data_IF_492822678060
#
_entry.id   IF_492822678060
#
_cell.length_a   1.000
_cell.length_b   1.000
_cell.length_c   1.000
_cell.angle_alpha   90.00
_cell.angle_beta   90.00
_cell.angle_gamma   90.00
#
_symmetry.space_group_name_H-M   'P 1'
#
loop_
_entity.id
_entity.type
_entity.pdbx_description
1 polymer ?
#
# COMPACT_ATOMS: atom_id res chain seq x y z
N UNK A 1 -7.42 -1.54 12.61
CA UNK A 1 -7.11 -0.37 12.29
C UNK A 1 -8.50 0.33 11.98
N UNK A 2 -9.05 1.88 12.43
CA UNK A 2 -10.13 2.28 12.43
C UNK A 2 -11.31 2.41 11.06
N UNK A 3 -11.04 2.49 9.87
CA UNK A 3 -11.55 2.27 8.78
C UNK A 3 -11.82 0.67 8.81
N UNK A 4 -11.37 -0.22 8.70
CA UNK A 4 -11.28 -1.79 8.82
C UNK A 4 -12.91 -2.09 10.04
N UNK A 5 -12.71 -1.50 10.82
CA UNK A 5 -13.84 -1.75 11.75
C UNK A 5 -15.29 -0.79 11.58
N UNK A 6 -15.22 0.23 10.83
CA UNK A 6 -15.90 0.51 10.61
C UNK A 6 -16.75 1.09 8.87
N UNK A 7 -16.02 0.20 8.28
CA UNK A 7 -15.91 0.08 7.20
C UNK A 7 -17.52 -1.48 7.09
N UNK A 8 -18.20 -0.85 6.41
CA UNK A 8 -20.06 -1.59 6.32
C UNK A 8 -19.98 -2.48 4.87
N UNK A 9 -18.63 -2.54 4.45
CA UNK A 9 -18.93 -3.30 3.08
C UNK A 9 -16.98 -4.38 3.13
N UNK A 10 -17.69 -5.59 3.00
CA UNK A 10 -16.67 -6.90 2.75
C UNK A 10 -16.13 -7.35 4.63
N UNK A 11 -15.69 -8.57 4.77
CA UNK A 11 -15.37 -8.86 5.88
C UNK A 11 -13.27 -8.63 5.99
N UNK A 12 -13.07 -7.98 6.91
CA UNK A 12 -12.06 -7.68 7.07
C UNK A 12 -10.95 -8.74 7.46
N UNK A 13 -9.84 -9.10 6.94
CA UNK A 13 -9.13 -10.61 6.31
C UNK A 13 -7.96 -10.13 8.10
N UNK A 14 -6.81 -9.08 6.77
CA UNK A 14 -5.73 -9.00 8.01
C UNK A 14 -5.00 -7.32 7.59
N UNK A 15 -3.89 -7.09 8.69
CA UNK A 15 -3.56 -5.84 8.35
C UNK A 15 -2.35 -5.97 8.95
N UNK A 16 -1.75 -5.15 7.77
CA UNK A 16 -0.18 -5.31 7.77
C UNK A 16 0.90 -3.97 7.54
N UNK A 17 1.58 -3.49 8.53
CA UNK A 17 2.72 -2.56 8.30
C UNK A 17 4.01 -3.06 7.78
N UNK A 18 4.16 -2.43 6.68
CA UNK A 18 5.05 -2.43 5.68
C UNK A 18 6.40 -1.27 5.72
N UNK A 19 6.98 -1.33 6.71
CA UNK A 19 8.28 -0.71 6.61
C UNK A 19 9.40 -1.03 5.38
N UNK A 20 9.41 0.32 5.02
CA UNK A 20 10.76 1.25 3.80
C UNK A 20 11.95 1.10 4.12
N UNK A 21 12.77 1.79 2.87
CA UNK A 21 13.83 2.33 3.39
C UNK A 21 14.13 3.71 4.18
N UNK A 22 14.60 3.42 5.43
CA UNK A 22 14.48 4.75 6.12
C UNK A 22 15.91 5.82 5.74
N UNK A 23 16.30 5.47 4.46
CA UNK A 23 17.40 6.30 4.26
C UNK A 23 16.60 7.26 3.03
N UNK A 24 15.40 6.89 2.64
CA UNK A 24 14.72 7.59 1.74
C UNK A 24 14.68 9.37 2.13
N UNK A 25 14.75 10.04 1.28
CA UNK A 25 15.31 11.20 1.74
C UNK A 25 13.90 12.15 1.63
N UNK A 26 12.94 11.69 1.02
CA UNK A 26 11.32 12.54 0.95
C UNK A 26 10.70 11.88 2.30
N UNK A 27 11.03 10.74 3.45
CA UNK A 27 10.33 9.84 4.13
C UNK A 27 9.62 11.02 5.23
N UNK A 28 8.63 10.10 5.53
CA UNK A 28 7.51 10.57 7.09
C UNK A 28 8.94 9.98 8.46
N UNK A 29 8.56 9.87 9.49
CA UNK A 29 9.73 9.97 10.47
C UNK A 29 9.98 8.49 10.08
N UNK A 30 9.16 7.18 9.79
CA UNK A 30 9.54 5.82 9.98
C UNK A 30 9.64 5.45 8.89
N UNK A 31 9.21 6.27 7.47
CA UNK A 31 9.14 5.48 5.88
C UNK A 31 8.15 4.40 5.75
N UNK A 32 6.82 4.17 6.32
CA UNK A 32 5.86 3.32 6.54
C UNK A 32 4.90 2.96 6.08
N UNK A 33 4.51 2.85 5.46
CA UNK A 33 3.42 2.07 5.30
C UNK A 33 2.56 1.37 5.62
N UNK A 34 0.89 1.50 5.35
CA UNK A 34 -0.07 0.29 6.34
C UNK A 34 -1.05 -0.11 4.69
N UNK A 35 -1.04 -1.47 4.75
CA UNK A 35 -2.31 -2.25 3.69
C UNK A 35 -2.82 -3.22 4.81
N UNK A 36 -4.19 -3.43 4.14
CA UNK A 36 -5.31 -4.20 5.04
C UNK A 36 -6.00 -4.44 3.80
N UNK A 37 -6.54 -5.78 4.15
CA UNK A 37 -7.08 -7.11 2.84
C UNK A 37 -8.69 -6.91 3.49
N UNK A 38 -9.36 -7.29 2.36
CA UNK A 38 -11.19 -7.51 2.91
C UNK A 38 -11.30 -9.01 1.91
N UNK A 39 -12.24 -10.06 2.61
CA UNK A 39 -13.01 -10.62 1.61
C UNK A 39 -14.36 -9.83 1.03
N UNK A 40 -14.66 -9.95 -0.22
CA UNK A 40 -15.72 -8.73 -0.27
C UNK A 40 -16.39 -9.65 -2.07
N UNK A 41 -17.63 -9.48 -2.03
CA UNK A 41 -18.69 -10.05 -3.13
C UNK A 41 -18.02 -8.85 -3.90
N UNK A 42 -18.46 -9.50 -5.73
CA UNK A 42 -17.69 -8.22 -6.65
C UNK A 42 -18.64 -7.18 -6.39
N UNK A 43 -19.80 -7.47 -6.45
CA UNK A 43 -20.91 -5.88 -5.96
C UNK A 43 -20.98 -4.92 -5.47
N UNK A 44 -20.48 -5.12 -4.48
CA UNK A 44 -19.30 -4.53 -3.05
C UNK A 44 -18.41 -3.64 -3.42
N UNK A 45 -17.34 -4.41 -4.01
CA UNK A 45 -15.63 -3.59 -4.66
C UNK A 45 -15.82 -2.14 -4.66
N UNK A 46 -16.38 -1.75 -5.47
CA UNK A 46 -16.17 -0.27 -5.87
C UNK A 46 -17.05 0.53 -4.72
N UNK A 47 -17.88 -0.07 -3.85
CA UNK A 47 -18.11 1.03 -2.46
C UNK A 47 -17.33 0.56 -1.24
N UNK A 48 -16.98 -0.40 -1.39
CA UNK A 48 -15.78 -0.14 -0.20
C UNK A 48 -14.23 0.51 -0.47
N UNK A 49 -14.11 0.43 -2.05
CA UNK A 49 -13.16 1.28 -2.62
C UNK A 49 -13.34 2.84 -2.29
N UNK A 50 -14.59 3.49 -2.63
CA UNK A 50 -15.11 4.92 -1.71
C UNK A 50 -15.53 5.19 -0.98
N UNK A 51 -15.61 4.06 0.02
CA UNK A 51 -15.57 4.73 1.31
C UNK A 51 -14.27 4.34 2.14
N UNK A 52 -13.02 3.49 1.45
CA UNK A 52 -11.97 3.82 1.96
C UNK A 52 -11.44 5.41 1.74
N UNK A 53 -11.76 5.48 0.12
CA UNK A 53 -11.12 7.03 -0.26
C UNK A 53 -12.03 8.03 0.47
N UNK A 54 -13.20 7.69 0.82
CA UNK A 54 -13.72 9.04 1.55
C UNK A 54 -13.29 9.13 3.46
N UNK A 55 -12.79 7.90 3.97
CA UNK A 55 -12.60 7.68 4.77
C UNK A 55 -10.91 8.23 4.79
N UNK A 56 -10.12 7.90 4.24
CA UNK A 56 -8.62 8.56 4.18
C UNK A 56 -8.61 9.83 4.07
N UNK A 57 -9.37 10.50 3.05
CA UNK A 57 -9.71 12.01 2.36
C UNK A 57 -9.70 12.91 3.89
N UNK A 58 -10.73 11.91 4.61
CA UNK A 58 -11.36 12.84 5.88
C UNK A 58 -10.24 12.76 7.11
N UNK A 59 -9.47 11.70 7.34
CA UNK A 59 -9.08 11.24 8.22
C UNK A 59 -7.28 11.76 8.10
N UNK A 60 -6.86 11.52 7.26
CA UNK A 60 -5.43 11.60 6.90
C UNK A 60 -5.24 13.28 7.30
N UNK A 61 -3.87 13.41 7.68
CA UNK A 61 -3.74 14.75 8.02
C UNK A 61 -2.20 15.13 6.95
N UNK A 62 -2.30 14.37 6.26
CA UNK A 62 -1.48 14.42 5.10
C UNK A 62 -1.55 14.70 3.72
N UNK A 63 -1.51 15.91 2.87
CA UNK A 63 -1.64 16.11 2.21
C UNK A 63 -0.91 15.12 0.69
N UNK A 64 -0.18 14.60 0.65
CA UNK A 64 0.73 13.59 -0.15
C UNK A 64 -0.16 12.17 0.45
N UNK A 65 -1.24 12.09 0.55
CA UNK A 65 -1.69 10.86 1.09
C UNK A 65 -2.30 9.92 -0.27
N UNK A 66 -1.73 8.58 -0.75
CA UNK A 66 -2.16 7.64 -1.75
C UNK A 66 -2.28 6.33 -1.13
N UNK A 67 -3.89 5.98 -1.96
CA UNK A 67 -4.05 4.92 -1.68
C UNK A 67 -3.96 3.86 -2.84
N UNK A 68 -3.65 2.84 -2.73
CA UNK A 68 -3.37 1.45 -3.64
C UNK A 68 -4.62 0.27 -3.42
N UNK A 69 -4.89 -0.05 -4.36
CA UNK A 69 -6.17 -1.26 -4.40
C UNK A 69 -5.66 -2.41 -5.43
N UNK A 70 -5.47 -3.39 -4.77
CA UNK A 70 -5.22 -4.73 -5.25
C UNK A 70 -6.66 -5.65 -5.59
N UNK A 71 -6.89 -6.39 -6.66
CA UNK A 71 -7.68 -7.49 -6.63
C UNK A 71 -7.31 -8.52 -7.02
N UNK A 72 -6.93 -9.82 -6.09
CA UNK A 72 -6.43 -10.84 -6.00
C UNK A 72 -6.20 -11.56 -5.20
N UNK A 73 -5.95 -12.87 -5.19
CA UNK A 73 -5.64 -14.19 -4.18
C UNK A 73 -4.04 -14.03 -4.00
N UNK A 74 -3.02 -13.54 -5.23
CA UNK A 74 -1.32 -13.84 -4.69
C UNK A 74 -1.13 -12.31 -5.54
N UNK A 75 -0.48 -11.98 -4.54
CA UNK A 75 0.67 -10.48 -5.14
C UNK A 75 1.31 -11.23 -6.52
N UNK A 76 1.39 -10.28 -7.43
CA UNK A 76 2.19 -10.63 -8.75
C UNK A 76 4.03 -11.14 -8.15
N UNK A 77 4.55 -12.04 -8.75
CA UNK A 77 6.34 -12.34 -8.23
C UNK A 77 6.66 -10.73 -8.58
N UNK A 78 6.86 -10.26 -9.26
CA UNK A 78 7.06 -8.64 -10.02
C UNK A 78 7.08 -7.45 -8.96
N UNK A 79 5.91 -7.69 -9.21
CA UNK A 79 5.54 -6.73 -7.60
C UNK A 79 6.28 -7.45 -6.09
N UNK A 80 6.44 -8.39 -5.86
CA UNK A 80 6.91 -8.61 -5.17
C UNK A 80 8.66 -8.61 -4.70
N UNK A 81 9.03 -8.72 -6.04
CA UNK A 81 10.17 -8.33 -6.19
C UNK A 81 11.37 -6.61 -6.30
N UNK A 82 10.32 -6.57 -7.14
CA UNK A 82 10.27 -4.79 -7.36
C UNK A 82 9.98 -3.95 -5.44
N UNK A 83 8.84 -4.25 -4.39
CA UNK A 83 8.44 -3.63 -3.16
C UNK A 83 9.50 -4.20 -2.54
N UNK A 84 10.11 -5.79 -2.52
CA UNK A 84 11.42 -5.52 -2.10
C UNK A 84 12.63 -4.98 -1.73
N UNK A 85 13.32 -4.92 -3.26
CA UNK A 85 13.98 -3.51 -3.75
C UNK A 85 13.64 -2.27 -3.30
N UNK A 86 12.49 -2.20 -3.09
CA UNK A 86 12.15 -0.42 -2.28
C UNK A 86 12.54 -0.64 -0.75
N UNK A 87 13.07 -1.18 -0.65
CA UNK A 87 13.64 -1.48 1.26
C UNK A 87 14.76 -0.86 1.44
N UNK A 88 15.75 -0.90 0.16
CA UNK A 88 17.08 -0.84 0.24
C UNK A 88 17.68 0.09 -1.12
N UNK A 89 16.72 -0.02 -2.25
CA UNK A 89 16.59 1.10 -3.34
C UNK A 89 16.29 1.87 -3.43
N UNK A 90 16.19 3.47 -3.69
CA UNK A 90 15.76 4.44 -4.24
C UNK A 90 15.47 4.92 -5.47
N UNK A 91 13.58 4.13 -5.34
CA UNK A 91 12.75 4.28 -6.88
C UNK A 91 12.43 6.25 -7.03
N UNK A 92 12.11 6.11 -8.14
CA UNK A 92 11.07 7.73 -8.56
C UNK A 92 10.14 6.77 -8.44
N UNK A 93 8.87 8.65 -8.68
CA UNK A 93 7.51 7.97 -8.44
C UNK A 93 6.60 7.17 -9.98
N UNK A 94 7.44 7.50 -11.01
CA UNK A 94 7.49 7.04 -11.66
C UNK A 94 7.38 5.30 -12.03
N UNK A 95 8.56 4.82 -11.42
CA UNK A 95 8.80 3.57 -11.43
C UNK A 95 7.93 2.71 -10.53
N UNK A 96 6.99 3.65 -10.00
CA UNK A 96 6.17 3.03 -8.83
C UNK A 96 4.43 2.85 -9.76
N UNK A 97 4.47 3.78 -10.44
CA UNK A 97 3.29 4.08 -11.39
C UNK A 97 3.47 2.95 -12.30
N UNK A 98 4.44 2.84 -13.23
CA UNK A 98 4.70 1.50 -14.16
C UNK A 98 4.76 0.32 -13.60
N UNK A 99 5.28 0.30 -12.43
CA UNK A 99 4.61 -1.16 -11.47
C UNK A 99 3.33 -1.46 -11.74
N UNK A 100 3.33 -0.53 -10.85
CA UNK A 100 1.55 -0.45 -10.84
C UNK A 100 0.45 -1.01 -11.66
N UNK A 101 0.67 -0.49 -12.83
CA UNK A 101 0.15 -0.45 -14.08
C UNK A 101 0.00 -1.70 -14.70
N UNK A 102 1.48 -1.97 -14.34
CA UNK A 102 1.86 -3.41 -15.36
C UNK A 102 1.22 -4.78 -14.87
N UNK A 103 1.03 -4.62 -13.62
CA UNK A 103 0.57 -5.40 -12.20
C UNK A 103 -1.03 -5.43 -11.45
N UNK A 104 -1.51 -4.52 -12.00
CA UNK A 104 -3.00 -4.26 -11.91
C UNK A 104 -3.25 -3.93 -10.75
N UNK A 105 -1.97 -2.92 -10.25
CA UNK A 105 -2.64 -1.88 -9.09
C UNK A 105 -3.10 -0.84 -9.55
N UNK A 106 -4.30 -0.27 -8.90
CA UNK A 106 -4.92 0.73 -9.01
C UNK A 106 -4.22 1.80 -7.83
N UNK A 107 -4.03 2.77 -8.36
CA UNK A 107 -3.65 3.89 -7.86
C UNK A 107 -4.55 4.91 -7.55
N UNK A 108 -4.53 5.99 -6.15
CA UNK A 108 -5.57 7.10 -6.03
C UNK A 108 -4.55 7.90 -5.21
N UNK A 109 -4.77 9.27 -5.88
CA UNK A 109 -4.01 10.42 -4.81
C UNK A 109 -5.76 10.85 -3.92
N UNK A 110 -5.27 11.05 -3.30
CA UNK A 110 -6.94 11.68 -2.33
C UNK A 110 -6.77 12.77 -2.51
N UNK A 111 -5.56 13.50 -2.09
CA UNK A 111 -5.65 14.86 -2.03
C UNK A 111 -4.67 15.71 -3.40
N UNK A 112 -4.12 16.52 -3.03
CA UNK A 112 -3.05 16.98 -3.93
C UNK A 112 -1.91 16.55 -4.23
N UNK A 113 -1.12 15.48 -3.26
CA UNK A 113 0.11 15.33 -3.65
C UNK A 113 0.48 13.84 -3.77
N UNK A 114 0.90 13.12 -4.48
CA UNK A 114 1.49 11.97 -4.74
C UNK A 114 2.61 11.25 -4.28
N UNK A 115 3.36 12.16 -3.31
CA UNK A 115 4.73 11.34 -2.91
C UNK A 115 4.86 10.29 -1.73
N UNK A 116 3.30 9.64 -1.63
CA UNK A 116 3.19 8.40 -1.20
C UNK A 116 3.26 7.36 -1.88
N UNK A 117 3.05 7.47 -3.24
CA UNK A 117 3.16 6.53 -4.15
C UNK A 117 4.17 4.93 -4.23
N UNK A 118 5.68 5.43 -3.76
CA UNK A 118 6.28 4.45 -3.37
C UNK A 118 6.08 3.67 -2.64
N UNK A 119 5.75 4.41 -1.40
CA UNK A 119 5.41 3.15 -0.33
C UNK A 119 3.33 2.36 -0.49
N UNK A 120 3.14 3.01 -0.92
CA UNK A 120 1.78 2.65 -1.24
C UNK A 120 1.41 1.39 -2.17
N UNK A 121 2.56 1.21 -3.73
CA UNK A 121 2.69 0.71 -4.30
C UNK A 121 3.66 -1.19 -3.66
N UNK A 122 4.17 -0.42 -2.46
CA UNK A 122 5.43 -1.01 -2.08
C UNK A 122 4.16 -2.17 -0.82
N UNK A 123 3.69 -1.67 -0.39
CA UNK A 123 2.70 -2.25 0.82
C UNK A 123 2.01 -3.51 -0.03
N UNK A 124 1.51 -3.35 -0.99
CA UNK A 124 0.60 -4.14 -2.01
C UNK A 124 1.92 -5.53 -2.06
N UNK A 125 3.15 -5.07 -2.38
CA UNK A 125 4.19 -6.21 -3.02
C UNK A 125 4.48 -7.26 -2.18
N UNK A 126 4.60 -6.31 -0.86
CA UNK A 126 5.20 -6.97 0.10
C UNK A 126 4.71 -7.25 1.44
N UNK A 127 2.54 -7.14 0.78
CA UNK A 127 1.79 -7.86 1.57
C UNK A 127 1.75 -9.29 1.89
N UNK A 128 2.43 -9.90 1.55
CA UNK A 128 2.17 -11.52 0.75
C UNK A 128 3.29 -12.02 2.16
N UNK A 129 4.60 -11.13 2.00
CA UNK A 129 5.71 -11.87 2.67
C UNK A 129 5.81 -12.04 4.46
N UNK A 130 5.15 -12.01 5.13
CA UNK A 130 4.95 -12.42 6.23
C UNK A 130 5.47 -11.46 7.21
N UNK A 131 6.77 -12.18 8.06
CA UNK A 131 7.66 -11.23 9.26
C UNK A 131 8.47 -10.17 8.17
N UNK A 132 8.90 -10.37 7.02
CA UNK A 132 9.68 -10.11 6.21
C UNK A 132 8.97 -8.84 5.42
N UNK A 133 7.90 -8.33 5.37
CA UNK A 133 6.63 -7.61 5.59
C UNK A 133 7.29 -6.14 6.25
N UNK A 134 7.59 -6.18 7.24
CA UNK A 134 7.78 -5.50 8.97
C UNK A 134 8.77 -5.31 8.66
N UNK A 135 10.33 -5.85 8.11
CA UNK A 135 11.50 -6.00 8.50
C UNK A 135 12.50 -5.10 7.27
N UNK A 136 13.67 -4.96 7.39
CA UNK A 136 14.29 -4.26 6.24
C UNK A 136 14.95 -5.76 6.56
N UNK A 137 15.97 -5.75 4.54
CA UNK A 137 16.78 -7.29 4.29
C UNK A 137 17.79 -7.58 5.35
N UNK A 138 18.30 -6.28 5.94
CA UNK A 138 19.66 -6.96 7.28
C UNK A 138 18.96 -7.05 8.65
N UNK A 139 17.60 -7.32 8.62
CA UNK A 139 16.93 -7.83 9.88
C UNK A 139 17.00 -9.14 9.62
N UNK A 140 17.09 -9.74 8.44
CA UNK A 140 17.15 -11.60 7.84
C UNK A 140 18.12 -11.63 7.80
N UNK A 141 19.16 -11.59 7.53
CA UNK A 141 20.74 -11.95 7.17
C UNK A 141 21.45 -12.93 8.29
#
# INVERSE_FOLDING_TARGET
MKMSKECPYGEFIEHKIIQLNPEAPNKTTNCCSTAISFAIKEEDKEKLIEYAKEFFTKESVSDDTVMTVYEGLRIPEELQDWSWKAKSILYTEKDAVDIAKRNGVRTYGLKKGTKGIIGAVAAIGCFDMGLRSAGLPEDFD
#
